data_IF_421810844156
#
_entry.id   IF_421810844156
#
_cell.length_a   1.000
_cell.length_b   1.000
_cell.length_c   1.000
_cell.angle_alpha   90.00
_cell.angle_beta   90.00
_cell.angle_gamma   90.00
#
_symmetry.space_group_name_H-M   'P 1'
#
loop_
_entity.id
_entity.type
_entity.pdbx_description
1 polymer ?
#
# COMPACT_ATOMS: atom_id res chain seq x y z
N UNK A 1 -13.52 -1.77 -28.68
CA UNK A 1 -13.47 -2.03 -27.14
C UNK A 1 -12.82 -2.09 -26.45
N UNK A 2 -12.53 -2.19 -25.08
CA UNK A 2 -11.51 -2.25 -24.27
C UNK A 2 -11.71 -3.32 -23.22
N UNK A 3 -11.33 -4.62 -23.01
CA UNK A 3 -11.59 -5.60 -22.22
C UNK A 3 -10.20 -5.65 -21.05
N UNK A 4 -10.77 -5.74 -19.63
CA UNK A 4 -9.44 -5.91 -18.86
C UNK A 4 -10.20 -7.45 -18.09
N UNK A 5 -9.10 -7.94 -17.59
CA UNK A 5 -9.55 -9.13 -17.42
C UNK A 5 -8.40 -9.56 -15.94
N UNK A 6 -9.40 -9.32 -14.60
CA UNK A 6 -8.99 -9.06 -13.79
C UNK A 6 -8.36 -11.05 -13.14
N UNK A 7 -7.51 -11.38 -12.64
CA UNK A 7 -7.67 -12.88 -12.02
C UNK A 7 -7.89 -12.90 -10.42
N UNK A 8 -7.18 -11.78 -9.67
CA UNK A 8 -7.17 -12.00 -8.54
C UNK A 8 -5.86 -12.70 -7.86
N UNK A 9 -4.91 -13.10 -8.44
CA UNK A 9 -3.84 -13.71 -8.59
C UNK A 9 -2.81 -12.30 -8.21
N UNK A 10 -3.14 -11.31 -7.56
CA UNK A 10 -2.21 -10.16 -7.41
C UNK A 10 -1.36 -10.92 -5.73
N UNK A 11 0.39 -10.08 -5.85
CA UNK A 11 1.12 -10.21 -5.14
C UNK A 11 1.47 -9.41 -3.99
N UNK A 12 1.17 -9.14 -3.27
CA UNK A 12 2.17 -8.44 -1.83
C UNK A 12 2.97 -8.97 -1.00
N UNK A 13 4.12 -8.21 -0.97
CA UNK A 13 5.42 -8.98 -0.52
C UNK A 13 5.84 -7.64 0.43
N UNK A 14 5.88 -7.82 1.60
CA UNK A 14 7.16 -7.15 2.14
C UNK A 14 7.46 -7.86 2.94
N UNK A 15 8.98 -6.88 3.03
CA UNK A 15 10.11 -7.91 4.17
C UNK A 15 10.38 -9.00 3.40
N UNK A 16 10.33 -9.59 2.44
CA UNK A 16 10.29 -10.91 1.69
C UNK A 16 9.34 -11.91 2.47
N UNK A 17 8.13 -11.22 3.02
CA UNK A 17 7.24 -11.98 3.26
C UNK A 17 6.09 -12.21 2.14
N UNK A 18 5.34 -12.91 1.75
CA UNK A 18 4.11 -12.63 0.65
C UNK A 18 2.74 -12.72 1.74
N UNK A 19 2.28 -11.53 1.60
CA UNK A 19 1.01 -11.68 2.32
C UNK A 19 -0.08 -11.97 1.97
N UNK A 20 -1.25 -12.92 2.51
CA UNK A 20 -2.06 -14.05 1.85
C UNK A 20 -3.43 -13.72 2.76
N UNK A 21 -3.37 -13.09 4.04
CA UNK A 21 -5.17 -13.13 4.54
C UNK A 21 -5.69 -12.10 4.61
N UNK A 22 -5.81 -11.32 3.45
CA UNK A 22 -6.07 -10.29 3.66
C UNK A 22 -8.17 -10.56 3.77
N UNK A 23 -8.46 -9.58 4.67
CA UNK A 23 -10.14 -9.25 4.67
C UNK A 23 -10.50 -8.96 3.44
N UNK A 24 -12.29 -9.24 3.39
CA UNK A 24 -12.96 -9.07 2.03
C UNK A 24 -12.80 -7.50 1.97
N UNK A 25 -13.05 -7.38 0.81
CA UNK A 25 -13.34 -5.66 0.08
C UNK A 25 -12.05 -5.14 -0.47
N UNK A 26 -11.93 -3.74 -0.06
CA UNK A 26 -10.89 -3.25 -0.43
C UNK A 26 -9.65 -3.34 0.56
N UNK A 27 -8.52 -4.34 0.10
CA UNK A 27 -7.67 -5.37 0.83
C UNK A 27 -6.44 -4.33 1.02
N UNK A 28 -5.91 -3.60 -0.32
CA UNK A 28 -4.62 -2.82 0.20
C UNK A 28 -5.04 -1.31 -0.90
N UNK A 29 -4.81 -0.63 -0.23
CA UNK A 29 -5.06 1.19 -0.57
C UNK A 29 -3.49 1.70 -0.80
N UNK A 30 -2.91 1.91 -2.06
CA UNK A 30 -1.89 2.81 -1.61
C UNK A 30 -2.18 4.14 -2.40
N UNK A 31 -2.02 5.41 -2.48
CA UNK A 31 -1.87 6.84 -2.16
C UNK A 31 -0.86 7.37 -2.34
N UNK A 32 -0.80 8.30 -3.08
CA UNK A 32 0.67 9.35 -3.11
C UNK A 32 -0.18 10.73 -2.77
N UNK A 33 0.11 10.65 -1.28
CA UNK A 33 -0.15 11.92 -0.86
C UNK A 33 0.38 13.64 -1.52
N UNK A 34 2.01 13.92 -1.74
CA UNK A 34 2.16 14.35 -2.44
C UNK A 34 2.20 14.75 -3.69
N UNK A 35 1.28 16.65 -3.94
CA UNK A 35 1.53 17.29 -4.84
C UNK A 35 2.94 17.21 -5.98
N UNK A 36 2.30 16.60 -7.47
CA UNK A 36 3.87 16.26 -8.77
C UNK A 36 4.08 17.97 -8.82
N UNK A 37 3.21 18.67 -9.10
CA UNK A 37 3.58 19.87 -9.77
C UNK A 37 3.39 20.82 -9.04
N UNK A 38 3.67 22.48 -8.86
CA UNK A 38 3.49 23.28 -7.98
C UNK A 38 3.08 24.38 -9.25
N UNK A 39 1.62 24.75 -8.78
CA UNK A 39 1.37 25.86 -10.11
C UNK A 39 0.96 27.22 -9.42
N UNK A 40 1.30 28.60 -10.01
CA UNK A 40 0.90 29.57 -10.16
C UNK A 40 0.18 30.53 -10.97
N UNK A 41 -0.95 31.14 -10.86
CA UNK A 41 -1.45 31.93 -11.60
C UNK A 41 -1.50 33.29 -11.10
N UNK A 42 -0.99 34.48 -12.20
CA UNK A 42 -0.83 35.89 -11.85
C UNK A 42 -2.06 36.33 -12.28
N UNK A 43 -2.06 37.97 -11.82
CA UNK A 43 -3.56 38.75 -12.04
C UNK A 43 -3.65 38.79 -13.62
N UNK A 44 -2.78 38.59 -14.24
CA UNK A 44 -2.63 38.71 -15.78
C UNK A 44 -3.13 37.41 -16.87
N UNK A 45 -3.47 36.51 -16.05
CA UNK A 45 -3.73 35.28 -16.52
C UNK A 45 -2.45 34.33 -16.48
N UNK A 46 -0.94 34.76 -16.61
CA UNK A 46 0.14 33.96 -17.18
C UNK A 46 -0.23 33.12 -16.01
N UNK A 47 0.09 31.36 -16.48
CA UNK A 47 0.71 30.44 -15.15
C UNK A 47 1.88 29.82 -15.27
N UNK A 48 2.59 29.88 -13.90
CA UNK A 48 3.95 29.31 -13.51
C UNK A 48 3.51 27.53 -13.24
N UNK A 49 4.31 26.93 -14.26
CA UNK A 49 4.39 25.50 -13.29
C UNK A 49 6.30 25.27 -13.08
N UNK A 50 5.84 24.66 -12.03
CA UNK A 50 7.17 23.79 -11.42
C UNK A 50 6.67 22.33 -10.60
N UNK A 51 8.57 22.01 -10.74
CA UNK A 51 8.54 20.52 -10.17
C UNK A 51 8.08 20.73 -8.60
N UNK A 52 7.47 19.55 -8.35
CA UNK A 52 7.56 19.38 -6.86
C UNK A 52 8.96 18.37 -6.08
N UNK A 53 9.62 19.10 -5.56
CA UNK A 53 10.99 18.52 -4.90
C UNK A 53 10.81 17.77 -3.87
N UNK A 54 9.47 17.45 -3.20
CA UNK A 54 9.23 17.21 -1.79
C UNK A 54 9.27 15.09 -1.67
N UNK A 55 9.32 14.64 -2.93
CA UNK A 55 9.58 13.36 -3.69
C UNK A 55 8.35 12.79 -3.67
N UNK A 56 8.48 11.33 -3.87
CA UNK A 56 7.69 10.39 -3.83
C UNK A 56 7.11 9.71 -2.83
N UNK A 57 6.19 9.71 -2.01
CA UNK A 57 6.13 9.23 -1.06
C UNK A 57 4.75 8.53 -1.60
N UNK A 58 4.15 7.43 -0.53
CA UNK A 58 3.31 7.07 -0.58
C UNK A 58 2.75 6.61 1.01
N UNK A 59 1.11 6.08 1.20
CA UNK A 59 0.48 5.50 2.21
C UNK A 59 -0.12 4.29 1.84
N UNK A 60 0.34 3.47 2.75
CA UNK A 60 -0.29 1.99 1.90
C UNK A 60 -1.23 1.53 3.44
N UNK A 61 -2.67 1.21 2.88
CA UNK A 61 -2.98 0.80 3.97
C UNK A 61 -3.65 -0.85 3.93
N UNK A 62 -3.50 -1.63 4.63
CA UNK A 62 -3.42 -3.09 4.79
C UNK A 62 -4.61 -3.67 5.86
N UNK A 63 -5.62 -4.27 5.19
CA UNK A 63 -6.73 -4.58 5.82
C UNK A 63 -6.28 -6.13 5.51
N UNK A 64 -6.21 -7.26 6.99
CA UNK A 64 -5.87 -8.48 7.33
C UNK A 64 -6.92 -9.04 7.95
N UNK A 65 -6.94 -9.89 7.95
CA UNK A 65 -7.62 -10.71 9.03
C UNK A 65 -7.57 -11.25 10.50
N UNK A 66 -7.96 -10.20 11.22
CA UNK A 66 -7.28 -10.16 12.74
C UNK A 66 -7.08 -11.56 13.35
N UNK A 67 -6.12 -11.83 13.78
CA UNK A 67 -5.46 -12.97 14.29
C UNK A 67 -4.59 -14.23 13.42
N UNK A 68 -4.96 -13.59 12.05
CA UNK A 68 -4.21 -14.31 11.27
C UNK A 68 -2.43 -13.97 11.30
N UNK A 69 -1.98 -15.09 10.12
CA UNK A 69 -0.23 -15.15 10.20
C UNK A 69 0.18 -14.32 10.31
N UNK A 70 -0.52 -12.83 8.98
CA UNK A 70 0.20 -12.18 8.62
C UNK A 70 -0.62 -10.84 9.43
N UNK A 71 -1.36 -10.78 10.61
CA UNK A 71 -1.58 -10.19 11.15
C UNK A 71 -0.68 -10.48 12.67
N UNK A 72 -0.27 -11.36 12.80
CA UNK A 72 0.98 -11.57 14.08
C UNK A 72 2.15 -11.11 13.53
N UNK A 73 2.31 -11.63 12.40
CA UNK A 73 3.84 -10.98 11.80
C UNK A 73 4.12 -9.16 11.65
N UNK A 74 2.98 -8.56 11.17
CA UNK A 74 2.84 -7.27 11.27
C UNK A 74 2.88 -6.26 13.09
N UNK A 75 2.48 -7.51 13.29
CA UNK A 75 2.40 -6.97 14.86
C UNK A 75 3.48 -6.94 15.37
N UNK A 76 4.40 -7.68 15.43
CA UNK A 76 5.81 -8.27 15.90
C UNK A 76 6.91 -6.80 15.34
N UNK A 77 6.38 -6.63 13.54
CA UNK A 77 6.92 -5.49 13.32
C UNK A 77 6.63 -4.17 13.98
N UNK A 78 5.46 -3.85 14.20
CA UNK A 78 5.07 -2.95 14.96
C UNK A 78 5.79 -2.54 16.14
N UNK A 79 5.65 -3.77 17.17
CA UNK A 79 6.37 -3.69 18.38
C UNK A 79 8.12 -3.50 18.04
N UNK A 80 8.26 -4.36 17.13
CA UNK A 80 10.03 -3.37 17.14
C UNK A 80 10.09 -2.07 16.77
N UNK A 81 9.11 -1.83 15.81
CA UNK A 81 9.35 -0.21 15.72
C UNK A 81 8.99 0.54 17.29
N UNK A 82 8.00 0.50 18.04
CA UNK A 82 7.95 1.08 18.65
C UNK A 82 9.18 0.78 20.08
N UNK A 83 9.72 0.21 19.99
CA UNK A 83 11.17 -0.13 21.01
C UNK A 83 11.93 0.72 20.89
N UNK A 84 12.55 0.89 19.63
CA UNK A 84 13.36 1.41 19.20
C UNK A 84 13.73 1.80 17.63
N UNK A 85 12.87 3.28 17.33
CA UNK A 85 13.01 3.73 15.91
C UNK A 85 14.33 3.55 15.20
N UNK A 86 15.65 4.11 15.60
CA UNK A 86 16.54 4.42 15.01
C UNK A 86 17.43 2.89 15.07
N UNK A 87 17.05 2.15 15.48
CA UNK A 87 17.57 0.40 14.83
C UNK A 87 16.45 -0.28 14.34
N UNK A 88 15.32 -0.14 13.64
CA UNK A 88 14.48 -0.72 13.55
C UNK A 88 14.89 -0.68 12.01
N UNK A 89 14.69 -1.74 11.18
CA UNK A 89 15.17 -1.80 9.80
C UNK A 89 13.65 -1.37 8.78
N UNK A 90 13.96 -0.49 8.05
CA UNK A 90 12.86 0.42 7.49
C UNK A 90 12.35 -1.23 6.26
N UNK A 91 11.34 -0.94 6.49
CA UNK A 91 10.16 -1.72 5.19
C UNK A 91 10.71 -1.45 3.81
N UNK A 92 10.28 -2.55 3.22
CA UNK A 92 10.39 -2.48 1.52
C UNK A 92 9.22 -3.18 1.19
N UNK A 93 8.40 -3.15 -0.39
CA UNK A 93 7.63 -3.50 -0.36
C UNK A 93 7.51 -3.60 -1.66
N UNK A 94 6.27 -4.58 -2.33
CA UNK A 94 6.27 -5.09 -3.25
C UNK A 94 4.50 -5.46 -4.50
N UNK A 95 3.65 -4.89 -4.36
CA UNK A 95 2.30 -4.96 -4.90
C UNK A 95 2.80 -5.00 -6.03
N UNK A 96 2.28 -6.54 -7.00
CA UNK A 96 1.94 -6.69 -8.65
C UNK A 96 0.70 -7.24 -8.67
N UNK A 97 0.14 -6.49 -9.75
CA UNK A 97 -1.33 -6.66 -10.24
C UNK A 97 -1.27 -7.32 -11.35
N UNK A 98 -1.79 -7.94 -11.72
CA UNK A 98 -1.74 -8.96 -13.11
C UNK A 98 -2.89 -8.75 -13.88
N UNK A 99 -3.08 -8.09 -14.89
CA UNK A 99 -3.94 -7.54 -15.81
C UNK A 99 -3.95 -8.23 -17.15
N UNK A 100 -5.30 -9.12 -17.71
CA UNK A 100 -5.14 -9.36 -19.28
C UNK A 100 -6.34 -8.67 -20.03
N UNK A 101 -5.70 -8.76 -20.95
CA UNK A 101 -6.85 -8.02 -22.44
C UNK A 101 -8.09 -8.73 -22.88
N UNK A 102 -7.99 -9.92 -22.59
CA UNK A 102 -8.78 -11.16 -23.05
C UNK A 102 -8.10 -11.41 -24.65
N UNK A 103 -6.97 -11.40 -25.48
CA UNK A 103 -6.07 -11.64 -26.19
C UNK A 103 -5.04 -12.52 -26.12
N UNK A 104 -4.73 -12.64 -25.19
CA UNK A 104 -3.85 -13.64 -24.47
C UNK A 104 -2.23 -12.54 -24.07
N UNK A 105 -2.75 -11.13 -24.01
CA UNK A 105 -1.68 -10.40 -23.58
C UNK A 105 -2.17 -10.07 -22.33
N UNK A 106 -0.63 -9.99 -21.20
CA UNK A 106 -0.95 -9.73 -20.06
C UNK A 106 0.10 -8.56 -19.56
N UNK A 107 -0.65 -7.53 -18.71
CA UNK A 107 0.23 -6.83 -18.01
C UNK A 107 0.54 -6.06 -16.71
N UNK A 108 1.55 -5.84 -16.38
CA UNK A 108 1.37 -6.15 -14.85
C UNK A 108 1.89 -4.27 -15.03
N UNK A 109 0.38 -4.72 -13.79
CA UNK A 109 0.92 -2.87 -12.77
C UNK A 109 1.87 -3.19 -11.22
N UNK A 110 3.00 -2.50 -11.23
CA UNK A 110 3.65 -3.20 -9.91
C UNK A 110 3.94 -1.77 -9.01
N UNK A 111 4.14 -2.08 -8.31
CA UNK A 111 4.52 -1.06 -6.85
C UNK A 111 5.71 -1.08 -6.32
N UNK A 112 6.77 -0.44 -6.23
CA UNK A 112 7.89 -0.85 -5.87
C UNK A 112 7.91 0.20 -4.71
N UNK A 113 8.12 -0.11 -3.03
CA UNK A 113 8.09 0.88 -2.29
C UNK A 113 9.41 0.81 -1.39
N UNK A 114 9.62 1.53 -0.95
CA UNK A 114 10.72 1.68 0.13
C UNK A 114 11.08 2.55 0.99
N UNK A 115 12.06 2.27 2.04
CA UNK A 115 12.27 3.38 3.32
C UNK A 115 10.70 2.97 4.07
N UNK A 116 9.54 2.38 4.42
CA UNK A 116 8.61 2.38 4.88
C UNK A 116 8.43 1.91 6.82
N UNK A 117 7.67 2.10 7.31
CA UNK A 117 7.27 2.84 8.38
C UNK A 117 5.74 2.37 8.83
N UNK A 118 5.79 1.72 9.92
CA UNK A 118 4.49 1.74 10.60
C UNK A 118 4.01 3.28 11.16
N UNK A 119 2.44 3.92 9.92
CA UNK A 119 2.58 5.26 10.54
C UNK A 119 1.59 5.23 11.50
N UNK A 120 0.45 4.24 11.75
CA UNK A 120 -0.35 4.76 13.03
C UNK A 120 -0.31 3.34 13.53
N UNK A 121 -0.93 3.30 14.79
CA UNK A 121 -1.44 2.80 15.98
C UNK A 121 -2.34 1.22 15.08
N UNK A 122 -2.29 0.12 15.13
CA UNK A 122 -3.17 -0.99 14.20
C UNK A 122 -5.04 -0.58 15.06
N UNK A 123 -5.38 -0.44 13.83
CA UNK A 123 -6.89 -0.12 14.25
C UNK A 123 -7.61 -1.55 13.63
N UNK A 124 -8.33 -1.85 14.92
CA UNK A 124 -8.67 -3.32 14.84
C UNK A 124 -10.30 -3.28 14.71
N UNK A 125 -10.96 -4.02 14.19
CA UNK A 125 -12.71 -4.33 14.72
C UNK A 125 -12.97 -5.71 15.04
N UNK A 126 -13.01 -5.96 16.08
CA UNK A 126 -13.22 -7.65 16.35
C UNK A 126 -14.40 -8.45 16.62
N UNK A 127 -14.84 -9.79 16.11
CA UNK A 127 -15.57 -10.15 16.45
C UNK A 127 -15.96 -10.81 17.44
N UNK A 128 -16.81 -10.58 18.59
CA UNK A 128 -17.17 -11.41 19.97
C UNK A 128 -18.16 -12.31 19.99
N UNK A 129 -19.12 -12.27 18.86
CA UNK A 129 -19.93 -13.83 18.79
C UNK A 129 -19.59 -14.98 17.84
N UNK A 130 -18.38 -14.93 17.63
CA UNK A 130 -17.81 -15.95 17.15
C UNK A 130 -18.97 -16.45 15.64
N UNK A 131 -19.75 -15.17 15.05
CA UNK A 131 -20.56 -15.35 13.90
C UNK A 131 -19.38 -15.43 12.68
N UNK A 132 -19.65 -15.66 11.52
CA UNK A 132 -19.45 -15.52 10.21
C UNK A 132 -18.77 -14.46 9.93
N UNK A 133 -18.70 -13.10 10.70
CA UNK A 133 -17.95 -12.25 9.93
C UNK A 133 -16.71 -12.08 10.55
N UNK A 134 -15.65 -11.37 9.71
CA UNK A 134 -14.34 -11.53 10.34
C UNK A 134 -13.71 -10.10 11.37
N UNK A 135 -13.29 -10.79 12.10
CA UNK A 135 -12.70 -9.55 12.67
C UNK A 135 -11.41 -9.08 11.62
N UNK A 136 -11.41 -7.70 12.05
CA UNK A 136 -10.38 -6.83 10.63
C UNK A 136 -8.85 -6.28 11.63
N UNK A 137 -8.34 -6.35 11.30
CA UNK A 137 -6.62 -5.51 11.43
C UNK A 137 -6.55 -4.22 10.11
N UNK A 138 -6.34 -3.13 10.79
CA UNK A 138 -6.06 -1.97 9.80
C UNK A 138 -5.06 -2.17 10.35
N UNK A 139 -3.64 -1.70 8.81
CA UNK A 139 -2.70 -1.12 8.81
C UNK A 139 -1.95 0.00 8.24
N UNK A 140 -1.94 0.85 8.35
CA UNK A 140 -1.42 2.25 7.49
C UNK A 140 0.19 1.92 7.78
N UNK A 141 1.25 2.36 6.74
CA UNK A 141 2.20 2.31 6.56
C UNK A 141 2.43 3.19 5.41
N UNK A 142 3.85 4.13 5.90
CA UNK A 142 3.80 5.18 4.93
C UNK A 142 5.43 4.58 4.88
N UNK A 143 5.91 5.04 2.61
CA UNK A 143 6.85 4.80 2.70
C UNK A 143 7.53 5.97 2.41
N UNK A 144 9.37 6.46 2.44
CA UNK A 144 9.86 7.49 2.28
C UNK A 144 10.09 7.95 0.39
N UNK A 145 9.78 6.32 -0.19
CA UNK A 145 10.07 6.60 -1.63
C UNK A 145 9.53 5.39 -2.11
N UNK A 146 8.44 5.71 -3.38
CA UNK A 146 7.31 4.81 -3.86
C UNK A 146 7.40 4.68 -5.66
N UNK A 147 7.22 4.42 -6.60
CA UNK A 147 7.09 4.10 -8.01
C UNK A 147 5.66 3.25 -7.84
N UNK A 148 5.61 3.67 -9.33
CA UNK A 148 3.87 2.92 -10.10
C UNK A 148 4.86 2.96 -11.81
N UNK A 149 5.00 1.66 -11.85
CA UNK A 149 5.33 0.98 -12.59
C UNK A 149 4.45 0.26 -13.90
N UNK A 150 4.19 0.27 -14.62
CA UNK A 150 3.06 -0.40 -15.90
C UNK A 150 4.31 -0.90 -16.83
N UNK A 151 3.87 -2.63 -17.07
CA UNK A 151 4.59 -3.23 -18.26
C UNK A 151 4.53 -4.23 -18.17
#
# INVERSE_FOLDING_TARGET
MAVYALTGNDTFVLNNRVYKDFADGSTITIDFPNERTGKTTGKNGNTIYSTNKQGVNATVELRLIAGSSDDIFMNGLSVQQERDLPTFTLLTGRFAKRIGDGSGKVTFVNYILTGGVIDNFVNTNENLQGETEQGIAIYRLFFAEAQRAIG
#
